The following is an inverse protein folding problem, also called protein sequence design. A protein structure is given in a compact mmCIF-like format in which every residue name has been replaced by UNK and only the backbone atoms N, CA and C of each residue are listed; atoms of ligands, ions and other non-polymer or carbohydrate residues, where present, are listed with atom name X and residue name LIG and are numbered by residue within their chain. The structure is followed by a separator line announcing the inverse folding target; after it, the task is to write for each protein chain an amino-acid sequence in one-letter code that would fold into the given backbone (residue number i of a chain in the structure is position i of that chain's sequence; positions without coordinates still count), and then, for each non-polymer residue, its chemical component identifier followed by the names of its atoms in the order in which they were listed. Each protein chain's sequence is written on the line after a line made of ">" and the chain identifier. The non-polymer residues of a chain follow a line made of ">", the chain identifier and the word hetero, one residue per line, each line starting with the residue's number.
data_IF_904656037296
#
_entry.id   IF_904656037296
#
_cell.length_a   1.000
_cell.length_b   1.000
_cell.length_c   1.000
_cell.angle_alpha   90.00
_cell.angle_beta   90.00
_cell.angle_gamma   90.00
#
_symmetry.space_group_name_H-M   'P 1'
#
loop_
_entity.id
_entity.type
_entity.pdbx_description
1 polymer ?
#
# COMPACT_ATOMS: atom_id res chain seq x y z
N UNK A 1 14.72 -2.04 -12.39
CA UNK A 1 14.26 -1.16 -12.64
C UNK A 1 12.97 -1.23 -13.19
N UNK A 2 11.38 -1.02 -12.90
CA UNK A 2 10.27 -1.52 -13.22
C UNK A 2 10.00 -0.10 -14.13
N UNK A 3 10.49 0.71 -14.51
CA UNK A 3 10.09 2.14 -15.49
C UNK A 3 9.32 1.65 -16.98
N UNK A 4 10.22 0.88 -17.16
CA UNK A 4 10.07 0.30 -18.64
C UNK A 4 8.78 -0.68 -18.67
N UNK A 5 8.06 -0.75 -17.61
CA UNK A 5 7.03 -1.69 -17.46
C UNK A 5 5.94 -1.16 -17.51
N UNK A 6 6.39 0.43 -17.02
CA UNK A 6 5.25 1.70 -16.79
C UNK A 6 4.70 1.27 -15.12
N UNK A 7 5.53 1.38 -14.06
CA UNK A 7 4.93 0.55 -13.22
C UNK A 7 6.72 1.68 -12.01
N UNK A 8 6.04 2.17 -11.39
CA UNK A 8 6.58 2.93 -10.55
C UNK A 8 6.39 2.90 -9.00
N UNK A 9 7.26 2.65 -7.71
CA UNK A 9 6.98 3.44 -6.59
C UNK A 9 7.13 5.22 -6.18
N UNK A 10 5.88 5.41 -5.90
CA UNK A 10 5.93 6.49 -5.83
C UNK A 10 7.06 7.33 -4.37
N UNK A 11 7.46 8.35 -4.36
CA UNK A 11 8.20 8.78 -2.92
C UNK A 11 6.93 9.01 -2.18
N UNK A 12 6.67 8.29 -1.29
CA UNK A 12 5.32 8.52 -0.44
C UNK A 12 5.35 7.55 0.63
N UNK A 13 4.54 7.50 1.74
CA UNK A 13 4.47 6.55 2.78
C UNK A 13 2.32 6.51 2.74
N UNK A 14 2.23 5.16 2.60
CA UNK A 14 0.89 5.29 2.59
C UNK A 14 0.42 4.81 3.86
N UNK A 15 -0.38 4.96 4.19
CA UNK A 15 -1.07 5.05 5.76
C UNK A 15 -2.73 4.72 5.34
N UNK A 16 -3.31 3.96 6.34
CA UNK A 16 -4.72 3.47 6.24
C UNK A 16 -5.35 3.40 7.18
N UNK A 17 -6.69 4.35 7.16
CA UNK A 17 -6.83 5.18 8.64
C UNK A 17 -8.55 4.02 9.17
N UNK A 18 -8.62 3.01 8.36
CA UNK A 18 -9.60 2.05 8.80
C UNK A 18 -8.77 0.82 8.87
N UNK A 19 -8.03 0.08 8.14
CA UNK A 19 -7.14 -0.83 8.03
C UNK A 19 -5.70 -0.39 8.08
N UNK A 20 -5.52 -0.79 9.98
CA UNK A 20 -4.05 -0.59 9.92
C UNK A 20 -4.12 -1.71 11.36
N UNK A 21 -2.76 -2.08 11.65
CA UNK A 21 -2.41 -2.59 12.76
C UNK A 21 -2.66 -1.64 14.07
N UNK A 22 -2.55 -2.40 15.19
CA UNK A 22 -2.85 -2.03 16.31
C UNK A 22 -1.42 -2.18 17.42
N UNK A 23 -0.51 -1.48 17.78
CA UNK A 23 0.60 -1.63 18.47
C UNK A 23 0.58 -1.21 19.84
N UNK A 24 1.32 -2.10 20.67
CA UNK A 24 1.46 -1.62 21.80
C UNK A 24 2.62 -0.57 22.29
N UNK A 25 2.62 1.02 22.48
CA UNK A 25 3.31 1.42 22.95
C UNK A 25 3.34 1.27 24.78
N UNK A 26 4.87 2.06 25.14
CA UNK A 26 4.98 2.45 26.12
C UNK A 26 4.35 3.40 26.86
N UNK A 27 3.84 3.47 27.42
CA UNK A 27 3.06 4.88 28.74
C UNK A 27 3.77 5.23 30.03
N UNK A 28 3.15 6.37 30.19
CA UNK A 28 3.39 6.30 32.04
C UNK A 28 2.09 5.56 32.95
N UNK A 29 1.67 4.82 32.33
CA UNK A 29 0.37 3.77 33.20
C UNK A 29 0.79 2.39 32.71
N UNK A 30 1.95 1.74 32.15
CA UNK A 30 2.40 0.48 31.26
C UNK A 30 1.98 0.92 30.40
N UNK A 31 1.47 -0.40 29.14
CA UNK A 31 1.36 -0.20 27.44
C UNK A 31 0.05 0.40 27.59
N UNK A 32 -0.48 1.11 26.31
CA UNK A 32 -0.96 1.14 25.53
C UNK A 32 -1.68 0.23 23.95
N UNK A 33 -2.66 0.12 23.54
CA UNK A 33 -2.81 -0.47 22.14
C UNK A 33 -3.33 0.72 21.73
N UNK A 34 -2.72 1.52 20.16
CA UNK A 34 -2.60 1.92 19.59
C UNK A 34 -2.82 1.88 17.97
N UNK A 35 -3.71 2.65 17.14
CA UNK A 35 -4.30 2.62 15.89
C UNK A 35 -2.41 2.95 15.25
N UNK A 36 -2.08 1.95 14.55
CA UNK A 36 -0.72 3.00 13.61
C UNK A 36 -1.04 3.11 12.22
N UNK A 37 -1.49 4.14 11.71
CA UNK A 37 -2.40 4.07 10.42
C UNK A 37 -1.26 3.80 9.21
N UNK A 38 0.41 4.06 9.66
CA UNK A 38 1.67 3.68 8.51
C UNK A 38 1.80 2.35 8.60
N UNK A 39 0.97 1.27 9.55
CA UNK A 39 1.15 0.22 9.78
C UNK A 39 0.24 -0.65 9.00
N UNK A 40 0.07 -0.38 7.56
CA UNK A 40 -0.78 -1.12 6.62
C UNK A 40 -1.33 -2.42 6.88
N UNK A 41 -2.40 -2.30 7.12
CA UNK A 41 -2.83 -4.02 6.95
C UNK A 41 -3.61 -4.27 5.58
N UNK A 42 -3.01 -4.08 4.51
CA UNK A 42 -3.60 -4.10 2.73
C UNK A 42 -4.03 -5.49 2.23
N UNK A 43 -5.15 -4.96 2.13
CA UNK A 43 -6.38 -6.41 1.70
C UNK A 43 -5.64 -7.08 0.13
N UNK A 44 -5.94 -8.20 0.26
CA UNK A 44 -6.47 -8.43 -1.30
C UNK A 44 -6.91 -8.34 -1.74
N UNK A 45 -6.93 -7.68 -2.94
CA UNK A 45 -8.03 -8.15 -4.31
C UNK A 45 -8.35 -9.22 -4.86
N UNK A 46 -7.92 -10.42 -4.28
CA UNK A 46 -8.63 -11.74 -4.77
C UNK A 46 -8.57 -12.17 -6.42
N UNK A 47 -7.49 -10.79 -7.56
CA UNK A 47 -7.71 -11.02 -8.70
C UNK A 47 -6.53 -11.99 -8.96
N UNK A 48 -5.40 -12.19 -8.52
CA UNK A 48 -4.60 -13.62 -8.71
C UNK A 48 -4.27 -14.56 -8.00
N UNK A 49 -4.34 -15.53 -8.53
CA UNK A 49 -3.75 -17.04 -7.20
C UNK A 49 -2.66 -16.75 -6.31
N UNK A 50 -1.84 -15.92 -6.57
CA UNK A 50 -0.85 -15.35 -5.71
C UNK A 50 -1.51 -15.11 -4.66
N UNK A 51 -2.25 -14.28 -4.49
CA UNK A 51 -2.83 -13.26 -2.97
C UNK A 51 -4.64 -13.50 -2.76
N UNK A 52 -4.82 -14.46 -3.67
CA UNK A 52 -6.90 -15.07 -3.27
C UNK A 52 -6.86 -15.45 -2.17
N UNK A 53 -5.96 -16.09 -1.47
CA UNK A 53 -6.10 -16.87 -0.43
C UNK A 53 -5.70 -16.33 0.71
N UNK A 54 -4.83 -15.58 0.72
CA UNK A 54 -4.48 -14.46 1.94
C UNK A 54 -5.18 -12.96 1.91
N UNK A 55 -6.28 -12.90 3.27
CA UNK A 55 -7.06 -11.66 3.49
C UNK A 55 -6.12 -10.63 3.35
N UNK A 56 -5.14 -10.43 3.95
CA UNK A 56 -4.63 -9.01 4.03
C UNK A 56 -2.87 -9.41 4.48
N UNK A 57 -2.15 -8.59 4.20
CA UNK A 57 -0.44 -8.91 4.55
C UNK A 57 -0.74 -7.43 5.45
N UNK A 58 0.79 -7.05 6.73
CA UNK A 58 1.17 -5.90 6.78
C UNK A 58 2.14 -5.55 6.56
N UNK A 59 2.28 -4.15 6.12
CA UNK A 59 3.12 -3.38 5.60
C UNK A 59 3.37 -2.25 6.06
N UNK A 60 4.80 -1.97 6.79
CA UNK A 60 4.95 -1.09 7.09
C UNK A 60 6.01 -0.33 6.83
N UNK A 61 5.07 1.59 6.89
CA UNK A 61 5.95 2.30 5.77
C UNK A 61 6.06 1.97 4.65
N UNK A 62 4.95 1.91 3.98
CA UNK A 62 4.74 0.96 2.72
C UNK A 62 4.85 2.42 1.53
N UNK A 63 5.47 2.45 0.50
CA UNK A 63 5.12 3.36 -0.51
C UNK A 63 3.65 2.70 -1.39
N UNK A 64 3.12 3.56 -1.58
CA UNK A 64 2.26 3.41 -2.97
C UNK A 64 2.60 3.41 -3.91
N UNK A 65 2.34 2.23 -5.06
CA UNK A 65 2.78 1.98 -6.49
C UNK A 65 1.77 2.13 -7.22
N UNK A 66 2.66 3.29 -8.96
CA UNK A 66 1.68 3.56 -9.53
C UNK A 66 1.88 2.88 -10.42
N UNK A 67 0.65 2.83 -11.20
CA UNK A 67 0.31 1.65 -12.30
C UNK A 67 0.14 2.19 -13.72
N UNK A 68 -0.07 3.58 -13.65
CA UNK A 68 -1.07 4.37 -14.65
C UNK A 68 -0.62 4.14 -16.00
N UNK A 69 0.92 4.14 -15.98
CA UNK A 69 1.57 4.19 -17.48
C UNK A 69 1.71 2.32 -18.03
N UNK A 70 0.95 1.53 -17.26
CA UNK A 70 1.57 0.22 -18.08
C UNK A 70 0.49 0.15 -18.76
N UNK A 71 0.38 -1.08 -19.76
CA UNK A 71 0.21 -1.61 -20.92
C UNK A 71 -0.74 -2.21 -20.24
N UNK A 72 -2.38 -1.87 -20.93
CA UNK A 72 -3.78 -2.63 -20.20
C UNK A 72 -3.40 -4.47 -19.98
N UNK A 73 -3.29 -4.81 -19.13
CA UNK A 73 -3.42 -6.43 -18.73
C UNK A 73 -2.42 -7.00 -18.17
N UNK A 74 -1.16 -5.76 -18.34
CA UNK A 74 -0.04 -6.21 -17.67
C UNK A 74 0.27 -6.19 -16.49
N UNK A 75 -0.33 -5.38 -15.44
CA UNK A 75 -0.23 -5.48 -14.58
C UNK A 75 -2.02 -5.87 -13.33
N UNK A 76 -1.76 -6.61 -12.31
CA UNK A 76 -3.05 -7.58 -11.70
C UNK A 76 -2.45 -6.77 -10.11
N UNK A 77 -3.15 -5.84 -9.88
CA UNK A 77 -3.15 -5.30 -8.45
C UNK A 77 -3.33 -6.56 -7.58
N UNK A 78 -2.10 -6.65 -6.69
CA UNK A 78 -2.49 -7.85 -5.50
C UNK A 78 -3.19 -7.92 -3.89
N UNK A 79 -2.36 -6.44 -3.53
CA UNK A 79 -2.77 -5.95 -2.42
C UNK A 79 -3.09 -4.36 -2.31
N UNK A 80 -3.99 -3.99 -1.43
CA UNK A 80 -4.31 -2.30 -1.68
C UNK A 80 -4.74 -2.03 -0.19
N UNK A 81 -4.98 -0.75 -0.11
CA UNK A 81 -5.36 -0.29 1.20
C UNK A 81 -6.86 -0.47 1.16
N UNK A 82 -7.56 -0.28 2.14
CA UNK A 82 -8.67 0.38 2.29
C UNK A 82 -9.27 1.39 1.38
N UNK A 83 -10.37 1.96 1.25
CA UNK A 83 -10.94 3.17 0.81
C UNK A 83 -10.26 4.58 1.49
N UNK A 84 -9.91 4.38 2.89
CA UNK A 84 -10.14 5.10 3.53
C UNK A 84 -8.06 5.19 4.01
N UNK A 85 -7.49 4.98 2.76
CA UNK A 85 -6.32 5.00 2.48
C UNK A 85 -5.86 6.39 1.85
N UNK A 86 -4.68 6.86 2.45
CA UNK A 86 -4.09 7.85 2.32
C UNK A 86 -2.87 7.60 1.54
N UNK A 87 -1.77 8.93 1.85
CA UNK A 87 -0.33 8.97 1.58
C UNK A 87 0.14 10.55 1.84
N UNK A 88 1.32 9.84 2.67
CA UNK A 88 1.86 11.47 2.98
C UNK A 88 3.40 11.75 1.84
N UNK A 89 3.36 12.61 1.01
CA UNK A 89 4.98 12.97 -0.14
C UNK A 89 5.63 13.88 1.10
N UNK A 90 6.80 13.39 1.39
CA UNK A 90 8.20 14.11 2.21
C UNK A 90 8.39 13.29 2.93
N UNK A 91 8.88 14.07 4.26
CA UNK A 91 9.17 14.28 5.56
C UNK A 91 7.75 13.54 5.92
N UNK A 92 7.36 12.97 6.56
CA UNK A 92 6.15 11.91 7.43
C UNK A 92 6.74 11.82 8.87
N UNK A 93 5.84 12.89 9.96
CA UNK A 93 5.90 12.62 11.19
C UNK A 93 5.13 11.30 11.60
N UNK A 94 5.83 10.66 12.16
CA UNK A 94 5.70 8.97 12.38
C UNK A 94 5.21 8.89 13.50
N UNK A 95 4.54 9.82 14.52
CA UNK A 95 3.47 9.46 15.62
C UNK A 95 1.85 9.24 15.15
N UNK A 96 1.51 7.74 15.65
CA UNK A 96 0.54 7.42 15.50
C UNK A 96 -0.55 8.47 15.43
N UNK A 97 -0.32 8.92 16.46
CA UNK A 97 -1.82 10.15 17.14
C UNK A 97 -1.36 11.39 16.17
N UNK A 98 -0.91 11.33 15.22
CA UNK A 98 -1.23 12.89 14.46
C UNK A 98 -2.37 13.09 13.87
N UNK A 99 -2.71 14.17 13.31
CA UNK A 99 -3.70 14.60 12.21
C UNK A 99 -2.78 14.21 11.02
N UNK A 100 -3.63 13.11 10.26
CA UNK A 100 -4.09 12.78 8.90
C UNK A 100 -4.64 13.19 8.05
N UNK A 101 -4.65 13.92 6.85
CA UNK A 101 -5.18 14.61 5.84
C UNK A 101 -6.18 13.53 5.13
N UNK A 102 -7.32 14.02 4.86
CA UNK A 102 -8.56 13.23 4.47
C UNK A 102 -9.23 13.37 3.40
N UNK A 103 -8.76 14.48 2.84
CA UNK A 103 -9.11 15.04 1.72
C UNK A 103 -8.70 14.36 0.58
N UNK A 104 -7.70 13.39 0.52
CA UNK A 104 -7.50 12.63 -0.61
C UNK A 104 -7.33 10.54 -0.24
N UNK A 105 -8.42 10.55 0.62
CA UNK A 105 -8.28 9.43 0.92
C UNK A 105 -9.44 8.28 -0.33
N UNK A 106 -8.04 7.08 -0.93
CA UNK A 106 -8.71 6.31 -1.62
C UNK A 106 -7.94 5.35 -1.45
N UNK A 107 -8.79 3.87 -2.29
CA UNK A 107 -7.79 2.55 -2.44
C UNK A 107 -6.60 2.61 -3.03
N UNK A 108 -5.43 2.65 -2.63
CA UNK A 108 -4.02 2.95 -3.49
C UNK A 108 -3.26 1.35 -3.26
N UNK A 109 -2.49 1.18 -4.25
CA UNK A 109 -1.83 -0.40 -4.63
C UNK A 109 -0.88 -0.40 -4.36
N UNK A 110 -0.35 -1.51 -3.66
CA UNK A 110 0.95 -1.23 -2.70
C UNK A 110 1.80 -2.49 -2.91
N UNK A 111 0.77 -3.28 -3.56
CA UNK A 111 1.55 -5.16 -4.25
C UNK A 111 0.63 -4.78 -5.65
N UNK A 112 1.93 -5.48 -6.26
CA UNK A 112 1.39 -5.98 -7.80
C UNK A 112 1.83 -7.13 -8.93
N UNK A 113 1.52 -7.79 -9.22
CA UNK A 113 2.00 -8.18 -10.71
C UNK A 113 1.85 -8.29 -11.59
N UNK A 114 3.05 -8.02 -12.24
CA UNK A 114 3.44 -7.27 -13.37
C UNK A 114 3.73 -8.78 -14.21
N UNK A 115 3.38 -8.79 -15.65
CA UNK A 115 3.28 -9.58 -16.56
C UNK A 115 4.66 -9.14 -17.53
N UNK A 116 5.41 -9.51 -18.20
CA UNK A 116 5.76 -8.71 -19.56
C UNK A 116 4.80 -8.25 -20.66
N UNK A 117 4.64 -7.72 -21.41
CA UNK A 117 4.18 -7.24 -22.56
C UNK A 117 4.56 -8.76 -23.75
N UNK A 118 3.16 -8.82 -24.53
CA UNK A 118 3.37 -10.21 -25.29
C UNK A 118 4.07 -9.77 -26.78
N UNK A 119 4.35 -8.67 -26.78
CA UNK A 119 5.15 -8.11 -27.87
C UNK A 119 6.68 -8.38 -27.67
N UNK A 120 7.31 -8.82 -26.45
CA UNK A 120 8.53 -8.89 -26.37
C UNK A 120 9.26 -10.26 -26.78
N UNK A 121 8.28 -11.08 -27.06
CA UNK A 121 8.42 -12.54 -27.43
C UNK A 121 8.97 -12.89 -29.05
N UNK A 122 9.29 -12.39 -29.70
CA UNK A 122 9.63 -12.21 -30.69
C UNK A 122 10.86 -11.68 -31.09
N UNK A 123 12.13 -11.92 -31.04
CA UNK A 123 13.51 -11.60 -31.24
C UNK A 123 14.47 -12.86 -31.86
#
# INVERSE_FOLDING_TARGET
>A
MLEPLGVRFQQNMVFDLASNERVSMPSSFGRVFVEYPFWVRALSTGASAVSREIDAILLPWASSIDTASAPPGTVTPLFTTSRAGGADSGMAFLSPQREFSRDSLRTRVVAALVNPSTADGED
#
